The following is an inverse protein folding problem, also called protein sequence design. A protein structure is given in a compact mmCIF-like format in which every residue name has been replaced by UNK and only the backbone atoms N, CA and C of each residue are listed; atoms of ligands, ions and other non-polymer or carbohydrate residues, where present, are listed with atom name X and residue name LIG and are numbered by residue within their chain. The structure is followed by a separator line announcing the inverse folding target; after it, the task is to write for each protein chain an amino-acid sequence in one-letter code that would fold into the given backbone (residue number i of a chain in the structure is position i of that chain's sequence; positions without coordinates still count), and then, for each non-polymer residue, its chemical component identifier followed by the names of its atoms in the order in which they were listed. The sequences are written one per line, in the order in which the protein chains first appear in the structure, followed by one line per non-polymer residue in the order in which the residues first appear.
data_IF_071789409865
#
_entry.id   IF_071789409865
#
_cell.length_a   1.000
_cell.length_b   1.000
_cell.length_c   1.000
_cell.angle_alpha   90.00
_cell.angle_beta   90.00
_cell.angle_gamma   90.00
#
_symmetry.space_group_name_H-M   'P 1'
#
loop_
_entity.id
_entity.type
_entity.pdbx_description
1 polymer ?
#
# COMPACT_ATOMS: atom_id res chain seq x y z
N UNK A 1 -14.07 0.26 -12.26
CA UNK A 1 -15.51 -0.55 -11.88
C UNK A 1 -15.84 -1.01 -10.65
N UNK A 2 -16.53 -0.94 -9.90
CA UNK A 2 -17.24 -1.09 -8.93
C UNK A 2 -18.13 -2.37 -8.56
N UNK A 3 -16.98 -3.59 -8.04
CA UNK A 3 -18.15 -4.43 -8.08
C UNK A 3 -19.17 -4.30 -6.84
N UNK A 4 -20.50 -4.17 -7.26
CA UNK A 4 -21.52 -4.07 -6.14
C UNK A 4 -21.41 -5.55 -4.88
N UNK A 5 -21.49 -6.55 -5.56
CA UNK A 5 -21.16 -7.66 -4.64
C UNK A 5 -20.06 -7.90 -3.65
N UNK A 6 -19.20 -6.68 -3.91
CA UNK A 6 -18.20 -7.25 -3.02
C UNK A 6 -18.79 -6.36 -1.37
N UNK A 7 -19.67 -5.11 -1.49
CA UNK A 7 -20.12 -4.47 -0.47
C UNK A 7 -20.95 -5.55 0.34
N UNK A 8 -21.78 -6.45 -0.45
CA UNK A 8 -23.08 -7.41 -0.05
C UNK A 8 -21.65 -8.12 1.42
N UNK A 9 -20.45 -9.14 0.68
CA UNK A 9 -19.59 -9.60 0.77
C UNK A 9 -19.03 -8.86 1.92
N UNK A 10 -18.47 -7.92 2.36
CA UNK A 10 -17.89 -7.01 3.05
C UNK A 10 -19.03 -6.88 4.21
N UNK A 11 -20.41 -6.63 4.24
CA UNK A 11 -21.26 -6.56 5.47
C UNK A 11 -21.68 -7.98 6.27
N UNK A 12 -21.59 -8.52 5.11
CA UNK A 12 -22.07 -10.33 5.46
C UNK A 12 -21.04 -10.46 6.12
N UNK A 13 -19.49 -10.67 6.01
CA UNK A 13 -18.30 -11.11 6.84
C UNK A 13 -18.35 -9.84 7.82
N UNK A 14 -18.86 -9.10 8.38
CA UNK A 14 -18.95 -8.41 9.53
C UNK A 14 -19.94 -9.04 10.37
N UNK A 15 -20.66 -8.99 9.96
CA UNK A 15 -21.97 -9.78 10.90
C UNK A 15 -21.62 -10.64 12.19
N UNK A 16 -20.59 -11.55 11.78
CA UNK A 16 -19.97 -12.63 12.79
C UNK A 16 -19.32 -11.71 13.90
N UNK A 17 -18.53 -11.40 13.52
CA UNK A 17 -17.77 -10.50 14.47
C UNK A 17 -18.35 -9.33 15.13
N UNK A 18 -19.00 -8.73 14.24
CA UNK A 18 -20.31 -7.46 15.07
C UNK A 18 -21.04 -8.31 16.36
N UNK A 19 -22.04 -9.53 15.65
CA UNK A 19 -22.43 -9.94 16.91
C UNK A 19 -21.54 -10.38 18.24
N UNK A 20 -20.85 -11.11 17.99
CA UNK A 20 -19.21 -11.72 19.31
C UNK A 20 -19.39 -9.99 19.83
N UNK A 21 -18.65 -9.26 19.32
CA UNK A 21 -18.20 -8.00 20.01
C UNK A 21 -20.12 -7.43 20.70
N UNK A 22 -21.01 -7.38 19.80
CA UNK A 22 -22.22 -6.75 20.27
C UNK A 22 -22.63 -7.35 21.79
N UNK A 23 -22.75 -8.67 21.60
CA UNK A 23 -22.45 -9.58 22.62
C UNK A 23 -21.43 -9.12 23.99
N UNK A 24 -20.37 -9.48 23.61
CA UNK A 24 -19.03 -9.26 24.59
C UNK A 24 -18.91 -8.15 25.46
N UNK A 25 -19.47 -6.67 24.34
CA UNK A 25 -19.08 -5.59 24.99
C UNK A 25 -20.64 -4.80 25.06
N UNK A 26 -20.86 -4.22 23.59
CA UNK A 26 -22.32 -4.10 23.95
C UNK A 26 -22.92 -3.59 22.15
N UNK A 27 -24.46 -3.77 22.35
CA UNK A 27 -24.77 -3.84 20.41
C UNK A 27 -24.08 -2.16 19.71
N UNK A 28 -24.20 -1.36 20.34
CA UNK A 28 -23.64 -0.62 20.01
C UNK A 28 -21.73 -0.72 19.28
N UNK A 29 -21.06 -1.35 20.16
CA UNK A 29 -19.71 -1.99 19.50
C UNK A 29 -19.88 -2.92 18.39
N UNK A 30 -21.24 -3.50 18.12
CA UNK A 30 -21.44 -4.55 16.81
C UNK A 30 -21.64 -3.85 16.09
N UNK A 31 -22.62 -2.54 15.83
CA UNK A 31 -22.84 -1.71 14.99
C UNK A 31 -21.77 -0.62 14.46
N UNK A 32 -21.06 -0.21 14.89
CA UNK A 32 -19.91 0.59 14.92
C UNK A 32 -18.84 -0.13 13.98
N UNK A 33 -19.16 -1.59 14.63
CA UNK A 33 -17.96 -2.89 13.91
C UNK A 33 -18.05 -2.86 12.50
N UNK A 34 -19.58 -2.96 12.37
CA UNK A 34 -20.65 -2.92 10.75
C UNK A 34 -20.08 -1.81 10.31
N UNK A 35 -20.84 -0.54 10.29
CA UNK A 35 -20.34 0.87 9.57
C UNK A 35 -18.83 0.90 9.19
N UNK A 36 -17.67 0.70 10.03
CA UNK A 36 -16.39 0.92 10.13
C UNK A 36 -15.73 0.05 9.13
N UNK A 37 -16.40 -1.22 8.98
CA UNK A 37 -15.72 -2.47 8.22
C UNK A 37 -16.17 -1.64 6.80
N UNK A 38 -17.49 -1.25 6.26
CA UNK A 38 -18.05 -1.36 4.93
C UNK A 38 -17.33 0.29 4.69
N UNK A 39 -17.99 1.26 5.51
CA UNK A 39 -16.97 2.49 5.37
C UNK A 39 -15.36 2.27 5.14
N UNK A 40 -14.83 1.21 5.58
CA UNK A 40 -13.06 1.34 4.75
C UNK A 40 -13.03 0.69 3.60
N UNK A 41 -14.04 -0.42 3.36
CA UNK A 41 -14.17 -0.42 1.97
C UNK A 41 -14.94 0.27 0.72
N UNK A 42 -15.54 1.31 0.72
CA UNK A 42 -16.12 2.31 0.51
C UNK A 42 -15.07 3.32 0.45
N UNK A 43 -14.69 3.56 1.31
CA UNK A 43 -13.04 4.68 1.05
C UNK A 43 -12.13 4.14 0.13
N UNK A 44 -11.43 2.94 0.22
CA UNK A 44 -10.75 2.33 -0.35
C UNK A 44 -11.36 2.36 -2.07
N UNK A 45 -12.81 1.97 -2.31
CA UNK A 45 -13.60 2.35 -3.31
C UNK A 45 -13.20 3.48 -3.98
N UNK A 46 -13.85 4.31 -3.13
CA UNK A 46 -13.83 6.07 -3.62
C UNK A 46 -12.56 6.67 -4.05
N UNK A 47 -11.16 5.94 -3.20
CA UNK A 47 -10.46 6.36 -3.90
C UNK A 47 -9.53 5.73 -4.79
N UNK A 48 -9.70 4.56 -5.05
CA UNK A 48 -9.27 3.90 -6.18
C UNK A 48 -10.26 5.01 -7.17
N UNK A 49 -11.03 4.96 -6.91
CA UNK A 49 -12.14 5.34 -8.51
C UNK A 49 -11.12 6.57 -8.61
N UNK A 50 -11.29 7.58 -7.72
CA UNK A 50 -10.50 8.85 -7.54
C UNK A 50 -9.18 8.99 -8.33
N UNK A 51 -8.23 7.59 -8.33
CA UNK A 51 -7.43 7.43 -8.98
C UNK A 51 -7.40 7.29 -10.52
N UNK A 52 -8.47 6.71 -11.42
CA UNK A 52 -8.53 6.51 -12.71
C UNK A 52 -9.34 7.68 -13.45
N UNK A 53 -10.33 8.76 -12.33
CA UNK A 53 -10.74 9.41 -13.50
C UNK A 53 -9.87 10.32 -14.14
N UNK A 54 -10.31 11.37 -15.11
CA UNK A 54 -9.47 12.38 -15.29
C UNK A 54 -9.43 13.67 -14.41
N UNK A 55 -8.10 14.00 -14.83
CA UNK A 55 -7.35 15.39 -13.93
C UNK A 55 -8.61 16.21 -14.07
N UNK A 56 -9.10 16.88 -12.55
CA UNK A 56 -9.84 18.10 -12.51
C UNK A 56 -9.58 18.60 -10.81
N UNK A 57 -9.83 19.95 -10.53
CA UNK A 57 -9.41 20.71 -9.20
C UNK A 57 -9.67 19.54 -7.95
N UNK A 58 -10.40 18.65 -8.38
CA UNK A 58 -10.60 18.12 -6.75
C UNK A 58 -9.82 16.95 -6.44
N UNK A 59 -9.23 16.48 -7.73
CA UNK A 59 -8.24 15.10 -7.52
C UNK A 59 -6.77 15.80 -7.92
N UNK A 60 -6.48 16.89 -8.29
CA UNK A 60 -5.24 17.79 -8.13
C UNK A 60 -5.22 18.27 -6.82
N UNK A 61 -6.33 18.90 -5.67
CA UNK A 61 -5.90 19.78 -4.61
C UNK A 61 -6.11 18.75 -3.42
N UNK A 62 -6.87 18.03 -3.40
CA UNK A 62 -7.06 16.91 -2.02
C UNK A 62 -6.03 16.48 -2.18
N UNK A 63 -5.52 16.46 -0.50
CA UNK A 63 -4.68 16.01 -0.40
C UNK A 63 -4.20 14.62 -0.26
N UNK A 64 -5.29 13.86 0.41
CA UNK A 64 -5.63 12.32 0.21
C UNK A 64 -5.44 12.17 -1.34
N UNK A 65 -6.81 12.36 -2.09
CA UNK A 65 -6.50 12.19 -3.14
C UNK A 65 -5.54 12.27 -3.79
N UNK A 66 -4.88 13.32 -4.19
CA UNK A 66 -3.91 13.54 -4.90
C UNK A 66 -2.39 12.59 -4.50
N UNK A 67 -2.04 12.45 -3.36
CA UNK A 67 -1.26 11.71 -3.19
C UNK A 67 -1.56 9.92 -3.74
N UNK A 68 -2.50 9.98 -3.21
CA UNK A 68 -2.76 8.57 -3.60
C UNK A 68 -2.83 7.91 -5.19
N UNK A 69 -3.56 8.74 -5.80
CA UNK A 69 -3.25 8.78 -6.92
C UNK A 69 -1.82 9.00 -7.97
N UNK A 70 -0.71 9.47 -7.21
CA UNK A 70 0.60 9.33 -7.49
C UNK A 70 1.19 8.22 -6.90
N UNK A 71 0.78 7.66 -5.80
CA UNK A 71 0.89 6.05 -5.17
C UNK A 71 0.69 5.32 -6.27
N UNK A 72 -0.42 5.03 -6.58
CA UNK A 72 -0.90 4.24 -7.20
C UNK A 72 -1.06 4.42 -8.55
N UNK A 73 -0.24 5.41 -9.23
CA UNK A 73 0.46 5.80 -10.42
C UNK A 73 1.75 4.68 -10.70
N UNK A 74 2.87 5.34 -9.81
CA UNK A 74 3.36 4.34 -9.59
C UNK A 74 3.87 3.14 -9.64
N UNK A 75 2.71 2.65 -8.43
CA UNK A 75 2.18 1.35 -8.23
C UNK A 75 2.22 0.52 -9.84
N UNK A 76 1.71 0.67 -10.83
CA UNK A 76 1.39 0.68 -11.95
C UNK A 76 2.61 0.18 -12.82
N UNK A 77 3.94 0.74 -12.33
CA UNK A 77 5.30 0.52 -12.97
C UNK A 77 5.96 -0.73 -12.60
N UNK A 78 5.92 -1.83 -14.22
CA UNK A 78 6.60 -3.34 -13.50
C UNK A 78 7.60 -3.58 -12.87
N UNK A 79 8.65 -2.35 -12.70
CA UNK A 79 9.95 -2.39 -11.53
C UNK A 79 9.38 -2.56 -10.21
N UNK A 80 8.16 -2.30 -9.74
CA UNK A 80 7.71 -1.99 -8.40
C UNK A 80 6.58 -2.50 -8.28
N UNK A 81 5.64 -3.00 -9.50
CA UNK A 81 4.43 -3.32 -9.21
C UNK A 81 4.12 -4.25 -7.95
N UNK A 82 4.58 -5.33 -8.08
CA UNK A 82 4.31 -6.83 -7.23
C UNK A 82 5.06 -6.59 -5.87
N UNK A 83 5.46 -5.43 -5.24
CA UNK A 83 6.43 -5.57 -4.16
C UNK A 83 6.36 -3.98 -3.44
N UNK A 84 5.80 -3.33 -4.28
CA UNK A 84 5.85 -1.82 -3.53
C UNK A 84 4.71 -0.92 -3.83
N UNK A 85 4.15 0.17 -3.13
CA UNK A 85 3.05 1.05 -3.02
C UNK A 85 1.34 0.02 -3.20
N UNK A 86 1.16 -0.83 -2.19
CA UNK A 86 0.23 -2.00 -2.36
C UNK A 86 -1.18 -1.32 -1.65
N UNK A 87 -0.85 -0.29 -0.61
CA UNK A 87 -1.96 0.73 -0.20
C UNK A 87 -2.58 1.88 -0.61
N UNK A 88 -3.23 1.27 -1.32
CA UNK A 88 -4.56 1.83 -2.31
C UNK A 88 -5.45 3.20 -1.29
N UNK A 89 -5.64 3.12 -0.11
CA UNK A 89 -6.42 4.20 0.60
C UNK A 89 -5.13 5.30 1.32
N UNK A 90 -5.13 4.72 2.65
CA UNK A 90 -3.90 5.73 2.79
C UNK A 90 -2.57 4.56 2.75
N UNK A 91 -1.23 5.32 2.88
CA UNK A 91 -0.03 4.49 2.48
C UNK A 91 0.59 4.10 3.81
N UNK A 92 0.00 4.03 4.66
CA UNK A 92 0.16 3.94 6.15
C UNK A 92 1.28 2.54 6.18
N UNK A 93 0.67 1.38 5.33
CA UNK A 93 1.23 0.01 5.58
C UNK A 93 2.35 -0.24 5.04
N UNK A 94 2.49 0.78 3.35
CA UNK A 94 3.61 0.39 2.61
C UNK A 94 4.87 1.90 3.52
N UNK A 95 4.51 2.57 4.11
CA UNK A 95 5.36 3.19 5.20
C UNK A 95 5.74 2.13 6.13
N UNK A 96 5.15 2.09 6.96
CA UNK A 96 4.80 0.89 8.07
C UNK A 96 6.13 -0.14 7.73
N UNK A 97 5.92 -1.15 6.58
CA UNK A 97 6.62 -2.67 6.18
C UNK A 97 7.91 -2.02 5.20
N UNK A 98 8.13 -0.59 5.15
CA UNK A 98 8.89 -0.05 4.05
C UNK A 98 8.87 -0.61 2.41
N UNK A 99 7.61 -0.88 2.19
CA UNK A 99 7.43 -1.48 0.79
C UNK A 99 6.89 -0.01 0.39
N UNK A 100 6.52 1.20 0.63
CA UNK A 100 6.87 2.77 -0.12
C UNK A 100 7.97 3.13 -1.35
N UNK A 101 7.44 3.34 -2.31
CA UNK A 101 8.70 4.11 -3.23
C UNK A 101 9.48 5.53 -2.80
N UNK A 102 8.29 6.03 -1.70
CA UNK A 102 9.08 7.04 -1.25
C UNK A 102 9.63 7.65 -0.16
N UNK A 103 10.89 7.71 0.42
CA UNK A 103 11.68 7.97 1.10
C UNK A 103 11.43 9.07 2.22
N UNK A 104 10.55 9.12 2.65
CA UNK A 104 9.63 10.10 3.74
C UNK A 104 9.93 9.15 5.17
N UNK A 105 9.32 10.33 6.18
CA UNK A 105 8.52 10.08 7.51
C UNK A 105 7.01 9.64 6.67
N UNK A 106 5.92 8.75 7.82
CA UNK A 106 4.65 8.68 7.65
C UNK A 106 3.73 10.19 7.29
N UNK A 107 3.88 10.82 7.60
CA UNK A 107 3.21 12.41 7.39
C UNK A 107 3.55 12.32 6.04
N UNK A 108 4.96 12.59 5.46
CA UNK A 108 5.22 12.87 4.16
C UNK A 108 4.45 11.65 3.20
N UNK A 109 4.37 10.58 3.49
CA UNK A 109 3.68 9.37 2.42
C UNK A 109 2.09 10.10 2.63
N UNK A 110 1.38 10.29 3.66
CA UNK A 110 0.25 11.05 3.88
C UNK A 110 0.12 12.11 3.24
N UNK A 111 0.56 12.80 3.01
CA UNK A 111 0.00 14.47 2.38
C UNK A 111 1.28 14.54 1.65
N UNK A 112 2.05 13.84 0.83
CA UNK A 112 2.86 13.78 -0.42
C UNK A 112 2.87 14.62 -1.52
N UNK A 113 1.51 14.52 -2.20
CA UNK A 113 0.88 14.47 -3.49
C UNK A 113 1.32 14.25 -4.50
N UNK A 114 1.78 14.92 -5.48
CA UNK A 114 2.39 14.34 -7.04
C UNK A 114 3.82 14.54 -6.70
N UNK A 115 4.06 14.65 -5.94
CA UNK A 115 5.44 15.26 -5.65
C UNK A 115 6.53 13.98 -6.17
N UNK A 116 7.49 13.74 -6.76
CA UNK A 116 8.43 13.06 -7.97
C UNK A 116 9.89 13.04 -6.41
N UNK A 117 9.90 14.19 -6.10
CA UNK A 117 11.27 14.66 -5.51
C UNK A 117 12.07 13.66 -4.41
N UNK A 118 11.17 12.69 -3.74
CA UNK A 118 11.26 11.81 -2.60
C UNK A 118 11.67 10.18 -2.92
N UNK A 119 11.64 10.09 -4.73
CA UNK A 119 11.54 8.69 -4.85
C UNK A 119 12.28 8.16 -4.88
N UNK A 120 12.63 6.49 -4.30
CA UNK A 120 14.06 5.68 -3.95
C UNK A 120 14.81 5.63 -5.77
N UNK A 121 15.50 5.94 -6.27
CA UNK A 121 16.13 5.74 -7.28
C UNK A 121 16.36 4.29 -7.44
N UNK A 122 17.26 3.87 -6.53
CA UNK A 122 17.59 2.33 -6.30
C UNK A 122 16.21 1.47 -6.76
N UNK A 123 14.59 1.68 -6.66
CA UNK A 123 13.89 0.84 -7.08
C UNK A 123 13.78 0.82 -8.80
N UNK A 124 14.29 1.61 -9.10
CA UNK A 124 13.99 1.82 -10.88
C UNK A 124 15.46 1.46 -11.31
N UNK A 125 16.46 1.43 -10.81
CA UNK A 125 17.78 1.21 -11.65
C UNK A 125 17.47 -0.54 -11.67
N UNK A 126 18.10 -1.34 -12.82
CA UNK A 126 18.16 -2.44 -13.31
C UNK A 126 19.05 -3.23 -11.73
N UNK A 127 18.31 -4.66 -11.09
CA UNK A 127 18.90 -4.96 -10.25
C UNK A 127 21.08 -5.81 -10.79
N UNK A 128 21.90 -4.36 -10.73
CA UNK A 128 23.32 -4.81 -10.97
C UNK A 128 23.04 -6.22 -10.37
N UNK A 129 23.64 -7.46 -11.00
CA UNK A 129 23.71 -8.38 -10.49
C UNK A 129 24.85 -8.54 -8.92
N UNK A 130 24.84 -8.14 -8.17
CA UNK A 130 25.21 -8.49 -6.67
C UNK A 130 26.21 -9.31 -6.69
N UNK A 131 27.26 -9.63 -7.78
CA UNK A 131 28.01 -10.61 -7.75
C UNK A 131 29.33 -10.25 -6.62
N UNK A 132 28.51 -10.78 -5.82
CA UNK A 132 29.64 -10.66 -4.85
C UNK A 132 30.06 -12.03 -4.18
N UNK A 133 31.18 -12.60 -4.88
CA UNK A 133 32.18 -12.78 -3.56
C UNK A 133 32.26 -13.83 -2.70
N UNK A 134 31.58 -14.90 -2.99
CA UNK A 134 32.08 -15.98 -2.30
C UNK A 134 33.84 -16.29 -1.88
N UNK A 135 34.55 -15.24 -0.86
CA UNK A 135 35.42 -15.54 0.00
C UNK A 135 36.47 -16.34 -0.86
N UNK A 136 37.56 -15.37 -1.29
CA UNK A 136 39.09 -16.16 -1.30
C UNK A 136 39.28 -16.42 -0.26
N UNK A 137 39.04 -17.63 0.53
CA UNK A 137 39.93 -17.48 1.90
C UNK A 137 40.69 -18.78 1.09
N UNK A 138 42.18 -18.21 1.66
CA UNK A 138 43.18 -19.16 1.61
C UNK A 138 43.69 -20.02 1.98
N UNK A 139 43.64 -21.59 1.58
CA UNK A 139 44.09 -22.43 1.88
C UNK A 139 45.50 -23.19 1.08
N UNK A 140 46.62 -22.96 1.83
CA UNK A 140 47.68 -23.93 1.33
C UNK A 140 47.57 -25.13 1.89
N UNK A 141 47.57 -26.32 1.47
CA UNK A 141 48.42 -27.50 1.20
C UNK A 141 48.10 -28.64 0.05
N UNK A 142 49.74 -28.88 -0.25
CA UNK A 142 49.73 -29.63 -1.14
C UNK A 142 50.09 -30.55 -2.52
N UNK A 143 51.38 -30.55 -2.08
CA UNK A 143 52.23 -31.14 -3.35
C UNK A 143 52.07 -32.66 -4.38
N UNK A 144 52.07 -32.76 -5.16
CA UNK A 144 51.63 -34.21 -6.01
C UNK A 144 52.95 -35.06 -6.07
N UNK A 145 52.34 -36.28 -6.04
CA UNK A 145 53.61 -37.50 -6.24
C UNK A 145 53.01 -37.98 -7.76
#
# INVERSE_FOLDING_TARGET
FFPPYALIVFILMSMVPALVLGWLITPNVGWLLMCTTTSIYLIYEFMHFCCHIEENKFVRYCPFVNTIRRHHTAHHNQHIMMNCNMNLTFPIADWMFGTSDLNRGLLGHIFNGYSTKYIKKELYEPRRRRSQKTSTSSGALGSPA
#
